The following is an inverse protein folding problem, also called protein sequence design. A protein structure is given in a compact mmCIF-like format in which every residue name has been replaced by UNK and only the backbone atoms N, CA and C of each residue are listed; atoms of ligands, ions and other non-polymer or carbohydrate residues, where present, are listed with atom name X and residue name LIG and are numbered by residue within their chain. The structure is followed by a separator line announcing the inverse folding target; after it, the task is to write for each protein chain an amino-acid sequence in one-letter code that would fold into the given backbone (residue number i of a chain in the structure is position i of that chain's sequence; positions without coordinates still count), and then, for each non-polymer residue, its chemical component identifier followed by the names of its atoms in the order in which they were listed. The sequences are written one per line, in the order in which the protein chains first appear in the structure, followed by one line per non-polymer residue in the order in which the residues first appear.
data_IF_788939889819
#
_entry.id   IF_788939889819
#
_cell.length_a   1.000
_cell.length_b   1.000
_cell.length_c   1.000
_cell.angle_alpha   90.00
_cell.angle_beta   90.00
_cell.angle_gamma   90.00
#
_symmetry.space_group_name_H-M   'P 1'
#
loop_
_entity.id
_entity.type
_entity.pdbx_description
1 polymer ?
#
# COMPACT_ATOMS: atom_id res chain seq x y z
N UNK A 1 21.30 -11.48 7.78
CA UNK A 1 20.38 -10.31 8.21
C UNK A 1 18.48 -10.05 7.76
N UNK A 2 18.15 -10.23 8.57
CA UNK A 2 16.79 -10.49 8.15
C UNK A 2 16.03 -8.63 7.47
N UNK A 3 15.60 -9.16 6.48
CA UNK A 3 14.96 -7.46 6.15
C UNK A 3 13.57 -7.09 6.53
N UNK A 4 12.72 -6.02 7.35
CA UNK A 4 11.89 -6.12 7.16
C UNK A 4 11.04 -4.72 7.01
N UNK A 5 10.09 -4.71 6.14
CA UNK A 5 9.44 -3.28 6.06
C UNK A 5 8.22 -2.98 6.70
N UNK A 6 7.53 -2.03 7.25
CA UNK A 6 6.27 -1.42 7.42
C UNK A 6 5.69 -0.91 6.49
N UNK A 7 4.72 -1.03 6.48
CA UNK A 7 4.00 0.13 4.95
C UNK A 7 2.76 0.54 6.09
N UNK A 8 2.22 1.60 5.80
CA UNK A 8 1.22 2.40 6.60
C UNK A 8 -0.20 2.54 5.47
N UNK A 9 -0.95 1.62 5.42
CA UNK A 9 -1.86 1.88 4.48
C UNK A 9 -3.71 2.27 4.72
N UNK A 10 -3.92 2.96 4.59
CA UNK A 10 -5.28 4.04 4.99
C UNK A 10 -6.42 2.46 4.51
N UNK A 11 -6.99 2.14 5.34
CA UNK A 11 -8.14 0.97 4.30
C UNK A 11 -9.71 1.94 4.54
N UNK A 12 -9.83 2.06 3.31
CA UNK A 12 -11.01 2.93 2.96
C UNK A 12 -12.68 1.34 3.07
N UNK A 13 -12.54 1.00 4.26
CA UNK A 13 -13.68 0.71 4.48
C UNK A 13 -15.08 1.46 4.80
N UNK A 14 -14.90 3.02 4.46
CA UNK A 14 -15.92 3.72 5.23
C UNK A 14 -15.61 4.32 6.49
N UNK A 15 -14.45 4.13 7.14
CA UNK A 15 -13.73 4.81 8.21
C UNK A 15 -12.28 4.67 7.85
N UNK A 16 -11.79 6.43 8.41
CA UNK A 16 -10.01 6.54 7.99
C UNK A 16 -9.56 5.75 8.84
N UNK A 17 -8.81 4.81 8.57
CA UNK A 17 -8.16 4.13 9.82
C UNK A 17 -6.52 3.82 9.21
N UNK A 18 -5.83 4.45 9.73
CA UNK A 18 -4.38 3.82 9.30
C UNK A 18 -4.06 2.48 10.03
N UNK A 19 -3.81 1.26 9.25
CA UNK A 19 -3.41 0.16 9.69
C UNK A 19 -1.58 0.00 9.22
N UNK A 20 -0.96 -0.68 9.67
CA UNK A 20 0.31 -1.20 9.97
C UNK A 20 0.96 -2.50 9.33
N UNK A 21 0.95 -2.83 8.41
CA UNK A 21 1.58 -3.93 7.42
C UNK A 21 3.07 -4.26 7.81
N UNK A 22 3.43 -5.54 7.93
CA UNK A 22 4.52 -6.15 8.32
C UNK A 22 4.70 -7.08 7.47
N UNK A 23 6.29 -6.50 6.75
CA UNK A 23 6.84 -7.50 5.06
C UNK A 23 7.97 -7.91 6.10
N UNK A 24 8.33 -9.29 5.58
CA UNK A 24 9.61 -10.00 5.76
C UNK A 24 10.31 -10.53 4.99
N UNK A 25 11.92 -10.85 5.16
CA UNK A 25 12.27 -11.98 4.52
C UNK A 25 12.37 -11.33 2.54
N UNK A 26 12.42 -12.44 1.51
CA UNK A 26 12.46 -12.39 0.28
C UNK A 26 11.04 -11.10 0.19
N UNK A 27 9.90 -11.30 0.70
CA UNK A 27 9.06 -10.02 0.08
C UNK A 27 9.54 -8.34 0.59
N UNK A 28 9.56 -8.71 1.70
CA UNK A 28 10.83 -7.22 2.24
C UNK A 28 11.46 -6.65 0.84
N UNK A 29 12.43 -7.31 0.09
CA UNK A 29 13.42 -7.15 -0.39
C UNK A 29 12.94 -7.13 -1.76
N UNK A 30 12.14 -7.86 -2.64
CA UNK A 30 11.15 -7.82 -3.52
C UNK A 30 10.75 -6.57 -3.68
N UNK A 31 10.04 -5.85 -2.33
CA UNK A 31 9.12 -4.05 -2.46
C UNK A 31 10.38 -3.33 -2.54
N UNK A 32 11.56 -3.26 -1.75
CA UNK A 32 12.57 -2.41 -1.92
C UNK A 32 12.87 -2.62 -2.60
N UNK A 33 13.41 -3.13 -3.56
CA UNK A 33 13.35 -3.66 -5.24
C UNK A 33 12.57 -2.72 -6.45
N UNK A 34 11.16 -3.39 -6.12
CA UNK A 34 10.22 -2.24 -6.42
C UNK A 34 10.30 -1.11 -6.68
N UNK A 35 9.70 -0.74 -4.98
CA UNK A 35 10.26 0.87 -4.62
C UNK A 35 11.43 1.46 -5.28
N UNK A 36 12.92 1.27 -5.32
CA UNK A 36 13.64 1.79 -5.73
C UNK A 36 13.81 2.28 -7.12
N UNK A 37 12.86 1.22 -8.11
CA UNK A 37 12.95 0.76 -9.81
C UNK A 37 11.74 1.54 -9.52
N UNK A 38 10.72 2.22 -8.85
CA UNK A 38 9.77 2.89 -9.32
C UNK A 38 10.04 3.84 -9.86
N UNK A 39 11.13 5.22 -9.34
CA UNK A 39 11.70 6.26 -9.52
C UNK A 39 10.64 7.37 -9.12
N UNK A 40 10.17 6.84 -8.71
CA UNK A 40 8.91 8.30 -7.85
C UNK A 40 8.10 7.74 -6.33
N UNK A 41 7.65 8.09 -5.50
CA UNK A 41 7.13 7.63 -4.57
C UNK A 41 5.51 7.51 -4.61
N UNK A 42 5.29 6.32 -4.63
CA UNK A 42 4.26 5.82 -4.70
C UNK A 42 2.82 6.40 -4.31
N UNK A 43 1.71 6.56 -4.52
CA UNK A 43 0.89 7.14 -4.42
C UNK A 43 -0.10 6.55 -3.73
N UNK A 44 -0.33 5.05 -3.97
CA UNK A 44 -1.46 4.19 -4.16
C UNK A 44 -0.96 2.84 -3.63
N UNK A 45 -0.68 1.93 -2.66
CA UNK A 45 -0.04 1.13 -2.78
C UNK A 45 -1.72 0.14 -2.18
N UNK A 46 -1.14 -1.04 -3.03
CA UNK A 46 -2.69 -2.14 -3.16
C UNK A 46 -2.02 -3.40 -2.75
N UNK A 47 -2.13 -3.98 -1.50
CA UNK A 47 -1.56 -5.65 -1.42
C UNK A 47 -3.07 -6.29 -1.35
N UNK A 48 -2.46 -7.61 -2.11
CA UNK A 48 -3.58 -8.64 -1.65
C UNK A 48 -3.15 -9.83 -1.03
N UNK A 49 -3.97 -10.87 -0.37
CA UNK A 49 -3.60 -11.94 0.09
C UNK A 49 -2.86 -11.62 1.21
N UNK A 50 -3.40 -10.77 1.87
CA UNK A 50 -2.53 -10.21 3.48
C UNK A 50 -3.40 -10.71 4.40
N UNK A 51 -2.57 -11.51 5.68
CA UNK A 51 -3.31 -12.29 7.03
C UNK A 51 -3.58 -11.11 7.68
N UNK A 52 -4.94 -10.68 8.29
CA UNK A 52 -5.43 -9.76 9.29
C UNK A 52 -5.13 -10.51 10.26
N UNK A 53 -4.39 -9.54 11.38
CA UNK A 53 -4.39 -10.61 12.56
C UNK A 53 -5.65 -9.34 13.51
N UNK A 54 -5.79 -10.44 14.12
CA UNK A 54 -7.37 -9.75 15.18
C UNK A 54 -6.67 -9.06 16.53
N UNK A 55 -6.82 -7.91 16.39
CA UNK A 55 -6.59 -6.99 17.53
C UNK A 55 -6.17 -5.40 16.84
N UNK A 56 -5.34 -4.97 17.18
CA UNK A 56 -4.12 -4.15 16.57
C UNK A 56 -4.35 -4.53 15.48
N UNK A 57 -4.85 -2.87 14.46
CA UNK A 57 -4.77 -3.45 13.01
C UNK A 57 -3.63 -3.65 12.61
N UNK A 58 -3.00 -4.96 12.41
CA UNK A 58 -1.76 -5.18 11.82
C UNK A 58 -2.21 -6.05 10.61
N UNK A 59 -1.51 -5.90 9.57
CA UNK A 59 -1.75 -6.37 8.03
C UNK A 59 -0.04 -7.56 8.30
N UNK A 60 -0.57 -8.68 7.93
CA UNK A 60 0.91 -9.53 7.42
C UNK A 60 0.39 -9.99 5.98
N UNK A 61 1.48 -9.73 5.74
CA UNK A 61 2.44 -10.16 4.11
C UNK A 61 2.71 -11.64 4.47
N UNK A 62 1.96 -12.36 3.73
CA UNK A 62 2.18 -13.65 3.60
C UNK A 62 2.96 -13.95 2.10
N UNK A 63 3.91 -15.20 2.45
CA UNK A 63 4.40 -15.40 0.65
C UNK A 63 3.88 -15.46 -0.62
N UNK A 64 2.57 -15.52 -0.40
CA UNK A 64 1.55 -15.23 -1.74
C UNK A 64 0.73 -13.51 -1.69
N UNK A 65 1.99 -12.76 -1.00
CA UNK A 65 1.58 -10.82 -1.22
C UNK A 65 1.40 -10.47 -2.18
N UNK A 66 0.72 -9.71 -3.28
CA UNK A 66 1.00 -8.82 -4.19
C UNK A 66 1.14 -7.96 -3.87
N UNK A 67 2.30 -6.79 -4.73
CA UNK A 67 2.15 -5.08 -3.74
C UNK A 67 2.08 -4.52 -5.21
N UNK A 68 0.96 -3.74 -5.66
CA UNK A 68 0.67 -2.94 -6.96
C UNK A 68 0.80 -1.70 -6.31
N UNK A 69 1.58 -0.71 -6.75
CA UNK A 69 1.52 0.74 -7.33
C UNK A 69 0.65 1.49 -8.27
N UNK A 70 0.68 2.37 -8.12
CA UNK A 70 -0.77 3.61 -8.42
C UNK A 70 -1.53 2.45 -9.72
N UNK A 71 -1.13 2.93 -10.89
CA UNK A 71 -1.84 2.73 -12.03
C UNK A 71 -1.85 1.10 -12.51
N UNK A 72 -1.02 0.37 -11.14
CA UNK A 72 -0.62 -0.80 -11.87
C UNK A 72 -1.35 -2.05 -11.91
N UNK A 73 -3.34 -1.75 -11.42
CA UNK A 73 -4.13 -1.99 -11.40
C UNK A 73 -5.03 -1.13 -11.34
N UNK A 74 -6.51 -1.49 -12.27
CA UNK A 74 -7.88 -0.91 -12.81
C UNK A 74 -8.12 -0.02 -11.75
N UNK A 75 -7.67 -1.42 -10.53
CA UNK A 75 -8.69 -0.07 -9.03
C UNK A 75 -7.61 0.18 -8.45
N UNK A 76 -5.91 0.43 -8.47
CA UNK A 76 -5.33 1.60 -8.33
C UNK A 76 -5.15 2.57 -9.24
N UNK A 77 -5.32 3.21 -10.60
CA UNK A 77 -5.50 3.95 -11.05
C UNK A 77 -7.06 4.54 -10.48
N UNK A 78 -8.12 3.66 -10.63
CA UNK A 78 -9.25 5.01 -10.17
C UNK A 78 -9.19 4.91 -8.80
N UNK A 79 -8.39 4.67 -8.39
CA UNK A 79 -8.21 5.64 -6.78
C UNK A 79 -7.03 6.51 -6.56
N UNK A 80 -5.98 6.40 -7.44
CA UNK A 80 -5.08 7.64 -7.99
C UNK A 80 -5.68 8.58 -8.45
N UNK A 81 -6.84 8.55 -9.58
CA UNK A 81 -7.52 9.45 -10.06
C UNK A 81 -8.69 9.90 -9.43
N UNK A 82 -9.37 9.36 -8.42
CA UNK A 82 -9.94 9.75 -7.05
C UNK A 82 -9.14 11.06 -6.00
N UNK A 83 -8.26 10.29 -5.36
CA UNK A 83 -7.12 11.15 -4.99
C UNK A 83 -6.69 12.23 -5.53
N UNK A 84 -6.15 12.56 -6.66
CA UNK A 84 -5.93 13.21 -7.48
C UNK A 84 -6.81 14.76 -7.74
N UNK A 85 -8.06 14.02 -8.25
CA UNK A 85 -9.30 14.99 -8.31
C UNK A 85 -9.56 15.77 -6.68
N UNK A 86 -9.60 14.79 -5.94
CA UNK A 86 -9.99 15.45 -4.36
C UNK A 86 -8.81 16.45 -3.74
N UNK A 87 -8.03 16.28 -4.22
CA UNK A 87 -6.44 17.50 -3.94
C UNK A 87 -6.97 19.18 -4.75
N UNK A 88 -6.88 18.51 -6.31
CA UNK A 88 -7.46 19.89 -6.96
C UNK A 88 -8.43 20.23 -6.42
N UNK A 89 -9.68 19.98 -5.71
CA UNK A 89 -10.92 20.48 -5.05
C UNK A 89 -10.19 21.75 -4.12
N UNK A 90 -9.40 20.77 -3.15
CA UNK A 90 -8.60 21.30 -1.94
C UNK A 90 -8.41 22.62 -2.28
N UNK A 91 -7.35 22.71 -3.00
CA UNK A 91 -6.52 23.79 -4.02
C UNK A 91 -7.28 24.90 -4.39
N UNK A 92 -8.52 24.92 -4.56
CA UNK A 92 -9.64 25.63 -5.05
C UNK A 92 -10.56 26.14 -4.18
N UNK A 93 -10.50 26.01 -3.26
CA UNK A 93 -10.79 27.15 -1.69
C UNK A 93 -10.37 27.52 -1.07
#
# INVERSE_FOLDING_TARGET
MASSFILLADLKAGRCSTTAESMFDALALAFRNKFESYGSEPRIVLATTINPKRGRLYLNSTSETHIYFDSETAVGKEMLDKLLMAQNIQQRR
#
